data_IF_469333455524
#
_entry.id   IF_469333455524
#
_cell.length_a   1.000
_cell.length_b   1.000
_cell.length_c   1.000
_cell.angle_alpha   90.00
_cell.angle_beta   90.00
_cell.angle_gamma   90.00
#
_symmetry.space_group_name_H-M   'P 1'
#
loop_
_entity.id
_entity.type
_entity.pdbx_description
1 polymer ?
#
# COMPACT_ATOMS: atom_id res chain seq x y z
N UNK A 1 83.51 -18.56 -27.08
CA UNK A 1 83.58 -19.91 -25.97
C UNK A 1 82.37 -19.29 -24.85
N UNK A 2 81.54 -20.35 -24.68
CA UNK A 2 81.25 -22.34 -24.98
C UNK A 2 79.54 -21.85 -25.76
N UNK A 3 79.27 -22.90 -26.42
CA UNK A 3 78.18 -23.63 -26.53
C UNK A 3 77.22 -23.83 -25.56
N UNK A 4 75.76 -23.67 -25.03
CA UNK A 4 75.12 -24.67 -25.49
C UNK A 4 73.28 -25.09 -25.61
N UNK A 5 73.32 -25.17 -26.32
CA UNK A 5 71.37 -26.01 -26.50
C UNK A 5 71.19 -26.89 -25.52
N UNK A 6 69.46 -26.58 -25.59
CA UNK A 6 68.46 -28.03 -24.87
C UNK A 6 68.00 -27.74 -23.99
N UNK A 7 66.35 -27.22 -23.41
CA UNK A 7 65.80 -28.63 -23.84
C UNK A 7 64.33 -28.49 -24.02
N UNK A 8 63.55 -29.13 -25.07
CA UNK A 8 61.89 -29.25 -24.84
C UNK A 8 61.60 -29.67 -23.61
N UNK A 9 60.27 -29.03 -22.82
CA UNK A 9 59.18 -29.54 -22.32
C UNK A 9 58.02 -29.17 -22.72
N UNK A 10 57.37 -29.95 -22.94
CA UNK A 10 55.78 -29.96 -23.14
C UNK A 10 54.89 -30.23 -21.78
N UNK A 11 53.83 -29.38 -20.77
CA UNK A 11 53.10 -29.85 -20.16
C UNK A 11 52.32 -28.78 -20.21
N UNK A 12 51.25 -29.55 -21.55
CA UNK A 12 49.41 -29.02 -21.36
C UNK A 12 49.06 -29.38 -19.81
N UNK A 13 48.37 -28.57 -19.66
CA UNK A 13 47.70 -28.35 -18.42
C UNK A 13 46.09 -27.52 -18.83
N UNK A 14 45.32 -28.60 -18.93
CA UNK A 14 44.02 -28.22 -19.11
C UNK A 14 43.23 -27.58 -18.14
N UNK A 15 43.26 -26.39 -18.13
CA UNK A 15 42.31 -25.21 -17.06
C UNK A 15 40.99 -25.89 -17.63
N UNK A 16 40.31 -26.35 -16.68
CA UNK A 16 38.78 -27.06 -16.97
C UNK A 16 37.94 -25.88 -16.60
N UNK A 17 37.16 -25.33 -17.30
CA UNK A 17 36.33 -23.91 -17.59
C UNK A 17 35.41 -23.95 -16.71
N UNK A 18 35.00 -23.83 -15.43
CA UNK A 18 33.82 -24.23 -14.75
C UNK A 18 33.23 -23.21 -14.72
N UNK A 19 32.00 -23.35 -15.90
CA UNK A 19 30.27 -22.43 -16.41
C UNK A 19 29.91 -22.59 -15.08
N UNK A 20 29.55 -21.67 -14.00
CA UNK A 20 28.67 -21.36 -13.14
C UNK A 20 27.37 -21.18 -14.15
N UNK A 21 26.73 -21.84 -13.97
CA UNK A 21 25.74 -21.42 -14.55
C UNK A 21 24.38 -20.69 -13.52
N UNK A 22 25.02 -20.14 -13.65
CA UNK A 22 23.70 -19.37 -12.41
C UNK A 22 22.46 -19.45 -12.70
N UNK A 23 21.76 -20.21 -12.36
CA UNK A 23 20.42 -20.37 -12.71
C UNK A 23 19.52 -19.72 -11.36
N UNK A 24 19.26 -18.30 -12.44
CA UNK A 24 18.60 -16.88 -12.02
C UNK A 24 17.33 -17.59 -11.67
N UNK A 25 16.48 -18.47 -10.70
CA UNK A 25 15.35 -18.77 -9.82
C UNK A 25 14.95 -17.05 -9.45
N UNK A 26 13.75 -17.06 -11.01
CA UNK A 26 12.93 -15.50 -10.93
C UNK A 26 11.83 -15.95 -9.92
N UNK A 27 11.90 -15.59 -8.84
CA UNK A 27 11.76 -15.65 -7.57
C UNK A 27 10.16 -14.54 -8.33
N UNK A 28 9.08 -15.39 -8.85
CA UNK A 28 7.87 -13.78 -9.39
C UNK A 28 7.06 -14.10 -7.92
N UNK A 29 7.40 -13.20 -7.29
CA UNK A 29 6.61 -12.72 -6.25
C UNK A 29 5.32 -12.32 -6.74
N UNK A 30 4.27 -12.79 -6.12
CA UNK A 30 2.58 -12.06 -6.88
C UNK A 30 2.73 -10.89 -6.65
N UNK A 31 3.00 -10.01 -7.80
CA UNK A 31 2.87 -8.59 -7.99
C UNK A 31 1.20 -8.77 -6.34
N UNK A 32 0.88 -8.39 -5.83
CA UNK A 32 -0.35 -8.54 -4.40
C UNK A 32 -1.15 -7.31 -5.82
N UNK A 33 -1.79 -7.78 -6.22
CA UNK A 33 -2.78 -6.62 -6.32
C UNK A 33 -3.50 -5.84 -5.72
N UNK A 34 -3.01 -4.80 -5.41
CA UNK A 34 -3.61 -3.43 -4.75
C UNK A 34 -5.06 -3.74 -4.13
N UNK A 35 -5.14 -4.19 -3.03
CA UNK A 35 -6.31 -4.69 -2.27
C UNK A 35 -7.58 -3.25 -2.48
N UNK A 36 -6.87 -2.35 -2.99
CA UNK A 36 -7.69 -0.87 -2.79
C UNK A 36 -9.07 -0.70 -4.65
N UNK A 37 -10.41 -1.03 -3.53
CA UNK A 37 -11.39 -0.82 -4.31
C UNK A 37 -11.86 0.66 -4.15
N UNK A 38 -12.08 1.26 -5.51
CA UNK A 38 -12.91 2.15 -5.43
C UNK A 38 -14.55 1.93 -5.14
N UNK A 39 -14.92 2.78 -3.98
CA UNK A 39 -16.57 2.33 -3.52
C UNK A 39 -17.21 3.96 -4.43
N UNK A 40 -16.87 5.13 -4.34
CA UNK A 40 -17.66 6.24 -5.08
C UNK A 40 -16.46 7.42 -5.44
N UNK A 41 -17.03 8.35 -6.54
CA UNK A 41 -16.61 9.51 -6.52
C UNK A 41 -17.79 10.43 -6.53
N UNK A 42 -17.46 11.24 -5.57
CA UNK A 42 -18.59 12.96 -5.61
C UNK A 42 -17.87 13.73 -6.38
N UNK A 43 -19.28 14.71 -6.36
CA UNK A 43 -19.30 16.06 -6.69
C UNK A 43 -18.31 16.75 -7.20
N UNK A 44 -17.41 16.81 -6.34
CA UNK A 44 -16.10 17.34 -6.19
C UNK A 44 -14.86 16.54 -6.77
N UNK A 45 -15.08 15.53 -7.53
CA UNK A 45 -13.88 14.78 -7.81
C UNK A 45 -13.17 13.76 -7.19
N UNK A 46 -13.44 13.97 -5.77
CA UNK A 46 -13.11 13.15 -4.87
C UNK A 46 -13.29 11.62 -5.04
N UNK A 47 -12.22 10.91 -5.28
CA UNK A 47 -12.41 9.42 -5.23
C UNK A 47 -12.13 8.71 -4.14
N UNK A 48 -12.92 7.72 -3.37
CA UNK A 48 -13.24 7.01 -2.48
C UNK A 48 -12.95 5.34 -2.91
N UNK A 49 -11.23 5.05 -1.95
CA UNK A 49 -11.43 3.34 -2.09
C UNK A 49 -11.32 2.95 -0.85
N UNK A 50 -11.31 1.62 -0.66
CA UNK A 50 -11.36 0.86 0.22
C UNK A 50 -10.03 -0.61 0.00
N UNK A 51 -9.49 -0.19 0.90
CA UNK A 51 -8.61 -1.79 1.21
C UNK A 51 -9.34 -3.40 1.32
N UNK A 52 -9.69 -4.10 0.75
CA UNK A 52 -10.58 -4.83 0.86
C UNK A 52 -9.54 -6.07 1.68
N UNK A 53 -8.59 -5.90 1.52
CA UNK A 53 -7.30 -7.09 1.83
C UNK A 53 -6.31 -6.75 3.32
N UNK A 54 -7.49 -5.29 3.99
CA UNK A 54 -6.73 -5.10 4.97
C UNK A 54 -8.13 -5.36 6.01
N UNK A 55 -9.33 -5.26 5.64
CA UNK A 55 -10.48 -5.64 6.50
C UNK A 55 -10.22 -6.32 7.61
N UNK A 56 -10.63 -6.12 8.79
CA UNK A 56 -10.88 -6.95 10.39
C UNK A 56 -11.95 -7.50 10.34
N UNK A 57 -12.45 -8.12 10.79
CA UNK A 57 -13.61 -8.22 11.40
C UNK A 57 -13.75 -8.82 13.01
N UNK A 58 -14.35 -8.58 13.18
CA UNK A 58 -15.12 -8.63 15.17
C UNK A 58 -16.42 -9.20 15.12
N UNK A 59 -17.56 -9.92 14.76
CA UNK A 59 -18.92 -9.95 15.45
C UNK A 59 -19.58 -8.95 14.42
N UNK A 60 -20.37 -8.22 14.80
CA UNK A 60 -20.81 -6.89 14.30
C UNK A 60 -19.96 -5.60 13.71
N UNK A 61 -18.77 -5.82 14.40
CA UNK A 61 -17.45 -4.80 14.15
C UNK A 61 -17.13 -5.15 13.06
N UNK A 62 -16.31 -4.03 12.20
CA UNK A 62 -15.41 -4.19 11.20
C UNK A 62 -14.34 -2.99 11.26
N UNK A 63 -13.21 -2.91 11.12
CA UNK A 63 -12.53 -1.91 10.60
C UNK A 63 -11.67 -2.29 9.33
N UNK A 64 -11.31 -1.21 8.97
CA UNK A 64 -10.82 -0.60 7.52
C UNK A 64 -10.12 0.56 7.03
N UNK A 65 -9.24 0.21 6.04
CA UNK A 65 -8.56 1.55 5.64
C UNK A 65 -9.36 2.07 4.57
N UNK A 66 -9.67 3.16 4.21
CA UNK A 66 -10.05 3.82 3.67
C UNK A 66 -9.28 5.28 2.88
N UNK A 67 -9.06 5.29 1.57
CA UNK A 67 -8.13 5.82 1.15
C UNK A 67 -9.12 7.06 -0.07
N UNK A 68 -8.97 8.72 0.19
CA UNK A 68 -9.44 9.49 -0.54
C UNK A 68 -8.15 10.28 -1.54
N UNK A 69 -8.47 10.15 -3.07
CA UNK A 69 -7.59 11.02 -3.37
C UNK A 69 -8.82 12.41 -3.87
N UNK A 70 -8.23 13.45 -3.99
CA UNK A 70 -8.50 14.75 -3.73
C UNK A 70 -8.90 15.20 -5.07
N UNK A 71 -9.93 15.60 -5.84
CA UNK A 71 -10.52 15.95 -7.16
C UNK A 71 -9.46 18.10 -7.24
N UNK A 72 -9.57 18.39 -6.16
CA UNK A 72 -9.01 19.56 -5.95
C UNK A 72 -7.88 19.64 -4.32
N UNK A 73 -6.41 19.71 -4.62
CA UNK A 73 -5.67 19.67 -3.18
C UNK A 73 -5.87 20.80 -3.10
N UNK A 74 -5.90 20.68 -1.20
CA UNK A 74 -6.47 22.01 -0.57
C UNK A 74 -4.85 21.78 0.37
N UNK A 75 -5.18 23.37 0.93
CA UNK A 75 -3.64 23.55 2.27
C UNK A 75 -3.93 22.91 3.46
N UNK A 76 -3.13 22.54 4.01
CA UNK A 76 -3.73 21.77 5.75
C UNK A 76 -1.66 22.13 6.10
N UNK A 77 -1.46 22.82 7.58
CA UNK A 77 -0.20 23.40 7.65
C UNK A 77 0.92 23.84 6.69
N UNK A 78 0.06 24.76 5.83
CA UNK A 78 1.07 25.25 4.87
C UNK A 78 1.85 24.25 3.75
N UNK A 79 0.95 22.97 3.42
CA UNK A 79 1.25 21.93 2.85
C UNK A 79 0.07 22.05 1.48
N UNK A 80 0.08 20.99 0.67
CA UNK A 80 -1.09 20.71 -0.38
C UNK A 80 -1.30 19.27 0.15
N UNK A 81 -2.32 18.97 0.18
CA UNK A 81 -2.83 17.52 0.86
C UNK A 81 -3.56 16.86 -0.45
N UNK A 82 -2.79 16.08 -1.32
CA UNK A 82 -3.83 15.75 -2.60
C UNK A 82 -4.27 14.26 -2.05
N UNK A 83 -4.32 13.68 -0.97
CA UNK A 83 -4.75 12.28 -1.05
C UNK A 83 -4.79 12.56 0.94
N UNK A 84 -5.68 11.32 1.68
CA UNK A 84 -6.17 11.08 2.70
C UNK A 84 -6.16 9.50 3.06
N UNK A 85 -5.09 9.30 3.78
CA UNK A 85 -5.73 7.98 4.62
C UNK A 85 -6.43 7.56 5.65
N UNK A 86 -7.72 6.88 5.99
CA UNK A 86 -7.78 6.60 7.72
C UNK A 86 -8.25 5.25 7.62
N UNK A 87 -7.85 4.69 8.84
CA UNK A 87 -8.44 3.66 9.53
C UNK A 87 -9.76 3.90 10.60
N UNK A 88 -10.53 3.22 10.13
CA UNK A 88 -11.57 3.53 10.77
C UNK A 88 -12.17 2.09 11.33
N UNK A 89 -13.14 1.99 12.54
CA UNK A 89 -13.56 1.04 13.20
C UNK A 89 -15.56 1.38 12.96
N UNK A 90 -16.18 0.02 12.61
CA UNK A 90 -17.34 0.88 12.25
C UNK A 90 -18.42 -0.81 13.29
N UNK A 91 -19.57 -0.38 13.85
CA UNK A 91 -20.76 -1.02 14.07
C UNK A 91 -21.61 -1.41 12.74
N UNK A 92 -21.86 -2.66 12.01
CA UNK A 92 -22.36 -3.01 10.82
C UNK A 92 -23.82 -3.42 11.60
N UNK A 93 -24.51 -3.02 12.48
CA UNK A 93 -25.40 -3.10 13.03
C UNK A 93 -26.23 -1.61 12.72
N UNK A 94 -25.11 -0.65 13.47
CA UNK A 94 -25.75 0.97 13.68
C UNK A 94 -25.62 1.61 12.51
N UNK A 95 -24.39 1.11 11.74
CA UNK A 95 -23.74 2.02 11.15
C UNK A 95 -23.28 3.05 11.44
N UNK A 96 -22.99 2.90 12.55
CA UNK A 96 -21.97 4.39 13.50
C UNK A 96 -20.73 3.82 13.06
N UNK A 97 -19.51 4.78 13.08
CA UNK A 97 -18.43 4.69 12.55
C UNK A 97 -17.27 5.73 13.74
N UNK A 98 -15.73 4.96 13.70
CA UNK A 98 -15.04 5.78 14.17
C UNK A 98 -13.60 5.75 13.98
N UNK A 99 -13.34 7.22 13.61
CA UNK A 99 -11.59 7.38 13.19
C UNK A 99 -10.73 6.95 14.20
N UNK A 100 -9.93 5.76 13.16
CA UNK A 100 -8.78 5.46 14.84
C UNK A 100 -7.62 5.90 14.02
N UNK A 101 -7.30 6.44 12.89
CA UNK A 101 -5.96 7.02 12.50
C UNK A 101 -6.31 7.61 11.44
N UNK A 102 -5.78 8.64 11.02
CA UNK A 102 -5.53 10.12 9.77
C UNK A 102 -4.34 9.98 9.35
N UNK A 103 -4.42 9.89 8.23
CA UNK A 103 -2.98 10.72 7.60
C UNK A 103 -3.02 11.50 6.20
N UNK A 104 -2.51 12.39 6.33
CA UNK A 104 -2.30 13.43 5.18
C UNK A 104 -1.70 12.95 4.40
N UNK A 105 -1.65 13.11 2.52
CA UNK A 105 -0.52 12.93 2.05
C UNK A 105 -0.37 13.81 0.85
N UNK A 106 0.85 13.81 0.72
CA UNK A 106 1.26 14.87 -0.38
C UNK A 106 1.55 14.16 -2.29
N UNK A 107 1.61 14.81 -3.08
CA UNK A 107 1.29 14.73 -4.41
C UNK A 107 2.25 13.58 -4.66
N UNK A 108 3.35 12.98 -3.90
CA UNK A 108 3.89 11.72 -4.15
C UNK A 108 3.67 10.80 -3.13
N UNK A 109 2.62 10.93 -2.62
CA UNK A 109 2.23 9.88 -1.38
C UNK A 109 3.47 10.16 -0.30
N UNK A 110 3.73 11.01 -0.08
CA UNK A 110 4.85 11.19 1.52
C UNK A 110 3.98 11.84 2.53
N UNK A 111 3.63 10.99 3.82
CA UNK A 111 3.26 11.56 5.08
C UNK A 111 3.70 13.21 5.10
N UNK A 112 2.66 13.98 5.04
CA UNK A 112 2.43 15.32 5.85
C UNK A 112 2.67 15.25 7.29
N UNK A 113 1.86 14.66 7.63
CA UNK A 113 0.62 14.30 8.98
C UNK A 113 -0.04 13.24 9.33
N UNK A 114 0.13 12.77 10.32
CA UNK A 114 -0.13 11.83 10.91
C UNK A 114 -0.78 11.75 12.07
N UNK A 115 -1.95 10.92 12.29
CA UNK A 115 -2.92 11.18 13.75
C UNK A 115 -3.49 10.07 14.04
N UNK A 116 -2.51 9.50 15.22
CA UNK A 116 -3.05 8.38 15.54
C UNK A 116 -4.36 8.49 17.04
N UNK A 117 -5.68 8.34 16.87
CA UNK A 117 -6.49 8.77 17.79
C UNK A 117 -6.88 7.40 18.78
N UNK A 118 -6.20 6.25 18.85
CA UNK A 118 -6.87 4.83 19.33
C UNK A 118 -8.53 4.94 19.70
N UNK A 119 -9.07 4.92 20.50
CA UNK A 119 -10.73 4.92 21.22
C UNK A 119 -11.11 6.50 21.04
N UNK A 120 -10.34 7.50 21.02
CA UNK A 120 -10.62 8.99 21.02
C UNK A 120 -11.02 9.42 19.94
N UNK A 121 -11.05 8.59 18.40
CA UNK A 121 -11.30 9.64 17.48
C UNK A 121 -12.74 10.27 17.21
N UNK A 122 -12.61 10.92 16.34
CA UNK A 122 -13.83 11.23 15.70
C UNK A 122 -15.18 10.20 15.68
N UNK A 123 -16.09 10.23 16.03
CA UNK A 123 -17.45 8.61 15.92
C UNK A 123 -18.78 9.96 15.40
N UNK A 124 -19.15 9.24 14.71
CA UNK A 124 -20.85 9.67 14.21
C UNK A 124 -21.38 8.35 13.23
N UNK A 125 -22.46 8.84 12.84
CA UNK A 125 -23.34 7.85 12.03
C UNK A 125 -23.11 8.97 10.21
N UNK A 126 -22.55 8.05 9.03
CA UNK A 126 -22.48 8.69 8.07
C UNK A 126 -23.71 9.19 7.80
N UNK A 127 -23.24 10.46 7.20
CA UNK A 127 -24.53 11.63 6.47
C UNK A 127 -24.90 10.65 5.03
N UNK A 128 -26.46 10.73 4.94
CA UNK A 128 -26.78 9.99 3.86
C UNK A 128 -26.32 10.27 2.73
N UNK A 129 -26.06 9.34 1.64
CA UNK A 129 -25.75 9.67 0.28
C UNK A 129 -24.23 10.20 0.47
N UNK A 130 -23.80 9.72 1.44
CA UNK A 130 -21.88 10.58 1.46
C UNK A 130 -21.25 9.63 0.97
N UNK A 131 -19.43 9.71 0.76
CA UNK A 131 -18.71 8.95 0.70
C UNK A 131 -18.92 7.94 1.65
N UNK A 132 -18.76 8.34 2.63
CA UNK A 132 -18.39 7.87 3.84
C UNK A 132 -18.89 6.45 4.08
N UNK A 133 -21.03 6.90 3.93
CA UNK A 133 -21.94 6.07 3.93
C UNK A 133 -21.61 4.85 2.86
N UNK A 134 -20.86 5.26 1.45
CA UNK A 134 -20.93 4.37 0.38
C UNK A 134 -19.71 3.41 1.46
N UNK A 135 -18.56 3.67 1.68
CA UNK A 135 -17.56 2.85 2.44
C UNK A 135 -18.39 1.84 3.84
N UNK A 136 -18.51 2.77 4.48
CA UNK A 136 -19.60 2.16 5.35
C UNK A 136 -20.20 0.53 4.88
N UNK A 137 -21.56 0.98 3.98
CA UNK A 137 -22.09 -0.17 3.65
C UNK A 137 -21.36 -1.23 3.21
N UNK A 138 -20.18 -0.62 1.98
CA UNK A 138 -20.03 -1.74 1.15
C UNK A 138 -19.07 -2.86 2.30
N UNK A 139 -18.17 -2.41 3.51
CA UNK A 139 -17.20 -2.91 3.71
C UNK A 139 -18.05 -4.10 5.09
N UNK A 140 -19.30 -3.32 5.35
CA UNK A 140 -20.41 -4.04 5.89
C UNK A 140 -20.99 -5.20 5.48
N UNK A 141 -21.22 -5.33 4.03
CA UNK A 141 -21.51 -6.16 2.97
C UNK A 141 -20.49 -7.47 3.02
N UNK A 142 -19.08 -7.20 3.03
CA UNK A 142 -18.57 -8.06 3.46
C UNK A 142 -18.68 -9.40 4.89
#
# INVERSE_FOLDING_TARGET
MTTNLAKLYHRSLSGVLTLFSVSGTLLTFPAMASGWVRVKTDAQNNIYYVDISAIEENGRFRSFWSHVIHGEPYREAGKLVYSRTFYISVDCQTQSYQVRFERSLDANGQAIQDYDYGDEGESGTPVPNSPEEASIKFVCSK
#
